data_IF_635802390574
#
_entry.id   IF_635802390574
#
_cell.length_a   1.000
_cell.length_b   1.000
_cell.length_c   1.000
_cell.angle_alpha   90.00
_cell.angle_beta   90.00
_cell.angle_gamma   90.00
#
_symmetry.space_group_name_H-M   'P 1'
#
loop_
_entity.id
_entity.type
_entity.pdbx_description
1 polymer ?
#
# COMPACT_ATOMS: atom_id res chain seq x y z
N UNK A 1 9.05 22.12 3.56
CA UNK A 1 8.60 20.90 4.10
C UNK A 1 9.86 19.78 4.05
N UNK A 2 10.12 19.04 5.15
CA UNK A 2 11.13 18.29 4.49
C UNK A 2 10.75 17.26 4.49
N UNK A 3 11.60 16.77 3.36
CA UNK A 3 11.33 15.20 2.46
C UNK A 3 11.30 13.86 3.46
N UNK A 4 9.84 13.90 4.07
CA UNK A 4 10.10 12.40 4.63
C UNK A 4 10.25 11.41 3.34
N UNK A 5 10.86 10.18 4.42
CA UNK A 5 11.55 8.47 3.56
C UNK A 5 10.50 7.86 3.65
N UNK A 6 9.03 8.13 3.94
CA UNK A 6 7.61 7.58 3.89
C UNK A 6 7.74 5.90 4.74
N UNK A 7 8.37 6.46 5.78
CA UNK A 7 8.86 5.02 7.08
C UNK A 7 9.20 5.49 7.99
N UNK A 8 9.35 4.86 9.51
CA UNK A 8 10.01 5.39 10.52
C UNK A 8 11.46 5.01 10.33
N UNK A 9 12.31 6.19 10.97
CA UNK A 9 13.55 5.99 10.90
C UNK A 9 14.64 4.54 11.11
N UNK A 10 13.79 4.35 12.64
CA UNK A 10 14.25 3.06 12.62
C UNK A 10 14.33 1.52 11.71
N UNK A 11 12.76 1.85 11.17
CA UNK A 11 12.70 0.73 10.16
C UNK A 11 13.74 1.06 8.83
N UNK A 12 13.88 2.78 8.27
CA UNK A 12 14.80 2.66 7.15
C UNK A 12 15.99 2.25 7.43
N UNK A 13 16.53 1.99 8.85
CA UNK A 13 17.80 1.64 9.27
C UNK A 13 17.68 -0.33 9.05
N UNK A 14 16.58 -0.65 9.73
CA UNK A 14 16.31 -2.36 9.24
C UNK A 14 16.36 -2.05 7.60
N UNK A 15 15.63 -1.70 6.66
CA UNK A 15 15.70 -1.47 5.21
C UNK A 15 17.50 -1.74 4.72
N UNK A 16 18.49 -0.75 4.97
CA UNK A 16 19.79 -0.67 5.02
C UNK A 16 20.29 -1.99 5.54
N UNK A 17 20.10 -2.46 6.72
CA UNK A 17 20.54 -3.81 7.23
C UNK A 17 20.40 -4.99 6.18
N UNK A 18 18.91 -4.88 5.78
CA UNK A 18 18.66 -5.82 4.87
C UNK A 18 19.30 -5.86 3.41
N UNK A 19 19.31 -4.63 2.83
CA UNK A 19 20.43 -4.37 1.81
C UNK A 19 21.50 -4.71 1.67
N UNK A 20 22.26 -4.40 2.72
CA UNK A 20 22.94 -4.92 2.75
C UNK A 20 23.45 -6.61 2.98
N UNK A 21 22.89 -7.20 4.25
CA UNK A 21 22.96 -8.48 3.93
C UNK A 21 22.45 -9.40 2.88
N UNK A 22 21.32 -8.88 2.49
CA UNK A 22 20.98 -9.28 1.17
C UNK A 22 21.69 -9.12 -0.14
N UNK A 23 22.37 -8.08 -0.09
CA UNK A 23 23.16 -7.78 -1.10
C UNK A 23 21.78 -6.99 -2.19
N UNK A 24 21.42 -6.10 -2.00
CA UNK A 24 19.92 -5.78 -2.84
C UNK A 24 19.52 -4.54 -2.91
N UNK A 25 19.00 -4.16 -3.61
CA UNK A 25 18.73 -2.64 -3.79
C UNK A 25 17.06 -2.68 -3.33
N UNK A 26 16.95 -2.43 -2.26
CA UNK A 26 15.02 -2.19 -2.21
C UNK A 26 14.80 -0.83 -1.94
N UNK A 27 13.79 -0.76 -3.52
CA UNK A 27 12.52 -0.14 -3.58
C UNK A 27 11.24 -0.01 -2.84
N UNK A 28 10.55 1.09 -2.33
CA UNK A 28 9.48 0.77 -1.25
C UNK A 28 8.57 1.99 -1.65
N UNK A 29 7.50 2.11 -1.63
CA UNK A 29 6.56 3.32 -1.90
C UNK A 29 6.60 3.66 -0.41
N UNK A 30 5.90 5.11 -0.61
CA UNK A 30 5.98 5.91 0.69
C UNK A 30 4.71 5.62 1.58
N UNK A 31 4.07 4.84 2.54
CA UNK A 31 3.04 4.56 3.54
C UNK A 31 2.88 6.28 3.69
N UNK A 32 1.73 6.02 3.78
CA UNK A 32 0.52 7.30 4.65
C UNK A 32 1.31 7.28 5.45
N UNK A 33 1.94 8.65 5.76
CA UNK A 33 2.80 9.08 7.46
C UNK A 33 1.77 8.70 8.74
N UNK A 34 0.63 9.28 8.71
CA UNK A 34 -0.31 8.89 10.04
C UNK A 34 -0.61 7.09 10.31
N UNK A 35 -0.11 6.33 9.11
CA UNK A 35 -0.40 5.06 9.36
C UNK A 35 0.92 4.31 10.19
N UNK A 36 2.32 5.49 10.24
CA UNK A 36 3.29 4.86 11.19
C UNK A 36 3.24 5.11 12.45
N UNK A 37 1.85 5.68 13.14
CA UNK A 37 2.04 5.92 14.59
C UNK A 37 1.59 4.54 15.03
N UNK A 38 0.93 3.28 14.16
CA UNK A 38 0.25 2.58 14.34
C UNK A 38 1.01 1.39 14.24
N UNK A 39 2.06 1.01 13.47
CA UNK A 39 3.44 0.11 13.55
C UNK A 39 3.97 -0.86 14.91
N UNK A 40 3.14 -2.08 15.25
CA UNK A 40 3.54 -2.62 16.11
C UNK A 40 2.73 -2.64 17.40
N UNK A 41 1.70 -1.88 17.60
CA UNK A 41 0.86 -1.27 18.43
C UNK A 41 -0.21 -2.59 18.61
N UNK A 42 -0.57 -2.97 19.73
CA UNK A 42 -1.26 -4.17 19.94
C UNK A 42 -2.14 -3.48 19.42
N UNK A 43 -3.56 -4.20 18.86
CA UNK A 43 -4.55 -4.18 18.19
C UNK A 43 -4.73 -3.05 16.88
N UNK A 44 -3.72 -3.28 16.21
CA UNK A 44 -2.82 -2.75 14.80
C UNK A 44 -2.79 -3.83 14.26
N UNK A 45 -2.34 -3.72 13.08
CA UNK A 45 -2.18 -4.67 11.96
C UNK A 45 -2.35 -4.21 10.43
N UNK A 46 -0.55 -4.30 9.69
CA UNK A 46 -0.50 -3.80 8.75
C UNK A 46 -1.40 -4.79 7.37
N UNK A 47 -1.84 -4.05 6.44
CA UNK A 47 -2.94 -3.86 5.83
C UNK A 47 -2.29 -5.34 5.05
N UNK A 48 -2.89 -6.68 5.16
CA UNK A 48 -2.03 -8.04 3.85
C UNK A 48 -2.59 -7.42 2.55
N UNK A 49 -1.84 -8.16 1.73
CA UNK A 49 -1.64 -8.49 0.36
C UNK A 49 -3.25 -8.28 0.20
N UNK A 50 -4.43 -9.09 0.70
CA UNK A 50 -6.01 -9.40 0.18
C UNK A 50 -6.42 -7.95 0.40
N UNK A 51 -6.11 -6.77 0.78
CA UNK A 51 -6.92 -5.67 0.77
C UNK A 51 -6.73 -4.53 0.00
N UNK A 52 -7.35 -4.25 -0.70
CA UNK A 52 -6.77 -3.33 -1.65
C UNK A 52 -6.84 -1.74 -1.18
N UNK A 53 -8.10 -1.56 0.01
CA UNK A 53 -8.70 -0.10 0.30
C UNK A 53 -7.52 0.40 0.79
N UNK A 54 -7.63 1.73 0.44
CA UNK A 54 -7.10 3.05 1.27
C UNK A 54 -7.05 3.43 2.32
N UNK A 55 -6.01 3.81 3.04
CA UNK A 55 -6.21 4.41 4.72
C UNK A 55 -6.50 5.76 4.49
N UNK A 56 -7.41 6.54 5.44
CA UNK A 56 -7.20 7.65 5.50
C UNK A 56 -6.68 8.92 5.70
N UNK A 57 -6.63 9.79 4.77
CA UNK A 57 -5.64 10.93 5.07
C UNK A 57 -5.77 12.06 6.43
N UNK A 58 -6.98 12.04 6.69
CA UNK A 58 -7.26 12.61 7.92
C UNK A 58 -8.83 12.46 9.15
N UNK A 59 -8.75 12.67 10.16
CA UNK A 59 -9.50 13.04 11.15
C UNK A 59 -10.30 13.48 11.15
N UNK A 60 -11.66 13.23 10.71
CA UNK A 60 -12.69 13.87 10.13
C UNK A 60 -12.99 15.16 11.61
N UNK A 61 -13.79 15.88 11.89
CA UNK A 61 -14.14 16.82 12.44
C UNK A 61 -14.70 16.51 13.36
N UNK A 62 -14.80 16.76 14.92
CA UNK A 62 -15.64 16.13 16.08
C UNK A 62 -17.00 16.89 15.81
N UNK A 63 -17.93 15.82 16.19
CA UNK A 63 -19.53 15.31 16.19
C UNK A 63 -19.92 15.47 17.30
N UNK A 64 -21.04 16.19 17.56
CA UNK A 64 -21.93 15.64 19.11
C UNK A 64 -23.07 15.08 18.31
N UNK A 65 -23.08 13.80 19.14
CA UNK A 65 -24.63 13.10 18.56
C UNK A 65 -24.90 12.41 19.90
N UNK A 66 -26.48 12.24 19.92
CA UNK A 66 -26.88 11.31 20.34
C UNK A 66 -26.70 9.21 20.41
N UNK A 67 -25.88 9.21 21.87
CA UNK A 67 -25.94 7.58 21.43
C UNK A 67 -26.44 6.74 23.23
N UNK A 68 -27.53 5.98 22.72
CA UNK A 68 -28.69 5.95 23.67
C UNK A 68 -29.00 7.10 24.92
N UNK A 69 -29.62 8.09 23.94
CA UNK A 69 -30.12 9.21 24.73
C UNK A 69 -29.45 9.75 25.59
N UNK A 70 -27.90 9.94 25.07
CA UNK A 70 -27.00 10.63 25.87
C UNK A 70 -26.07 11.91 24.86
N UNK A 71 -25.61 12.31 24.79
CA UNK A 71 -25.16 13.39 23.82
C UNK A 71 -23.76 13.56 24.20
N UNK A 72 -23.39 12.92 23.47
CA UNK A 72 -21.34 12.47 23.02
C UNK A 72 -20.80 13.17 22.16
N UNK A 73 -19.58 14.54 22.87
CA UNK A 73 -19.25 14.31 21.78
C UNK A 73 -18.39 13.66 21.12
N UNK A 74 -17.91 13.21 19.73
CA UNK A 74 -17.08 12.10 19.17
C UNK A 74 -15.74 12.98 18.39
N UNK A 75 -14.08 12.37 19.04
CA UNK A 75 -13.35 12.83 18.58
C UNK A 75 -13.29 11.46 17.95
N UNK A 76 -12.69 11.52 16.41
CA UNK A 76 -12.31 10.44 15.86
C UNK A 76 -10.52 9.99 15.64
N UNK A 77 -10.17 9.04 15.80
CA UNK A 77 -9.03 8.75 15.39
C UNK A 77 -8.42 7.82 14.03
N UNK A 78 -9.12 8.30 13.02
CA UNK A 78 -9.09 7.27 11.79
C UNK A 78 -7.91 7.26 10.79
N UNK A 79 -7.30 8.53 10.71
CA UNK A 79 -5.52 8.94 9.76
C UNK A 79 -4.79 7.83 10.32
N UNK A 80 -4.50 7.26 8.84
CA UNK A 80 -3.60 6.45 8.81
C UNK A 80 -4.70 5.01 8.80
N UNK A 81 -5.50 4.66 9.06
CA UNK A 81 -6.19 3.73 8.80
C UNK A 81 -7.30 3.24 8.18
N UNK A 82 -7.70 2.34 7.98
CA UNK A 82 -8.44 1.68 6.47
C UNK A 82 -10.26 2.04 7.06
N UNK A 83 -10.40 3.16 6.54
CA UNK A 83 -12.12 3.56 7.13
C UNK A 83 -12.90 3.04 5.92
N UNK A 84 -14.44 2.72 6.24
CA UNK A 84 -15.19 2.51 4.87
C UNK A 84 -15.72 4.21 4.56
N UNK A 85 -15.31 4.35 3.35
CA UNK A 85 -15.34 5.97 2.40
C UNK A 85 -17.03 6.26 2.46
N UNK A 86 -17.86 5.57 2.73
CA UNK A 86 -19.37 5.62 2.68
C UNK A 86 -19.69 6.39 4.17
N UNK A 87 -18.91 5.63 5.26
CA UNK A 87 -19.10 5.80 6.65
C UNK A 87 -18.70 7.41 6.75
N UNK A 88 -16.86 7.81 6.48
CA UNK A 88 -16.15 8.86 6.42
C UNK A 88 -16.02 9.32 5.62
N UNK A 89 -16.57 9.90 4.82
CA UNK A 89 -16.32 10.36 3.15
C UNK A 89 -15.37 11.98 3.27
N UNK A 90 -15.30 12.09 4.29
CA UNK A 90 -14.76 13.63 5.21
C UNK A 90 -12.97 13.26 5.59
N UNK A 91 -13.10 12.08 5.41
CA UNK A 91 -11.80 11.26 6.26
C UNK A 91 -10.87 10.77 4.72
N UNK A 92 -10.89 11.49 4.06
CA UNK A 92 -9.76 11.31 2.24
C UNK A 92 -9.95 12.33 1.49
N UNK A 93 -9.02 12.75 1.14
CA UNK A 93 -8.72 14.20 0.76
C UNK A 93 -9.83 14.24 -0.81
N UNK A 94 -10.33 15.13 -1.60
CA UNK A 94 -11.23 15.41 -2.35
C UNK A 94 -10.75 14.87 -3.64
N UNK A 95 -9.31 14.75 -4.14
CA UNK A 95 -8.70 14.46 -4.81
C UNK A 95 -8.69 12.63 -4.83
N UNK A 96 -8.56 12.19 -3.73
CA UNK A 96 -8.45 10.69 -3.73
C UNK A 96 -9.54 10.06 -3.31
N UNK A 97 -10.58 10.58 -3.02
CA UNK A 97 -12.08 10.11 -2.25
C UNK A 97 -12.79 8.64 -3.72
N UNK A 98 -12.68 9.52 -4.81
CA UNK A 98 -12.89 8.23 -5.98
C UNK A 98 -11.71 6.78 -6.02
N UNK A 99 -10.81 7.63 -6.01
CA UNK A 99 -10.12 6.05 -5.41
C UNK A 99 -9.92 5.19 -4.21
N UNK A 100 -10.22 6.15 -3.34
CA UNK A 100 -10.82 5.43 -2.16
C UNK A 100 -12.04 4.35 -2.26
N UNK A 101 -13.03 4.76 -2.98
CA UNK A 101 -14.28 4.18 -3.17
C UNK A 101 -14.04 2.68 -4.00
N UNK A 102 -13.49 3.09 -5.06
CA UNK A 102 -12.91 2.44 -5.82
C UNK A 102 -12.14 1.07 -5.84
N UNK A 103 -11.17 1.37 -4.74
CA UNK A 103 -10.32 0.40 -3.63
C UNK A 103 -10.95 -0.30 -2.51
N UNK A 104 -11.81 0.40 -1.70
CA UNK A 104 -12.84 0.07 -1.14
C UNK A 104 -13.61 -1.33 -1.81
N UNK A 105 -14.66 -1.01 -2.87
CA UNK A 105 -15.07 -1.71 -3.62
C UNK A 105 -14.50 -2.90 -4.09
N UNK A 106 -13.39 -3.24 -4.40
CA UNK A 106 -12.07 -4.32 -5.12
C UNK A 106 -11.65 -4.85 -3.66
N UNK A 107 -11.54 -4.08 -2.49
CA UNK A 107 -11.36 -4.88 -1.20
C UNK A 107 -12.57 -6.03 -0.59
N UNK A 108 -13.83 -5.45 -1.18
CA UNK A 108 -15.15 -5.77 -0.52
C UNK A 108 -14.97 -6.82 -1.41
N UNK A 109 -14.93 -6.69 -2.47
CA UNK A 109 -15.28 -8.09 -3.56
C UNK A 109 -14.55 -9.37 -3.11
N UNK A 110 -13.43 -8.80 -2.43
CA UNK A 110 -12.65 -9.97 -1.64
C UNK A 110 -12.93 -10.75 -0.92
N UNK A 111 -13.48 -9.99 -0.13
CA UNK A 111 -13.52 -10.00 1.40
C UNK A 111 -14.87 -10.79 1.19
N UNK A 112 -16.03 -10.09 0.81
CA UNK A 112 -17.44 -10.28 0.98
C UNK A 112 -18.23 -11.04 0.19
N UNK A 113 -17.64 -10.95 -1.22
CA UNK A 113 -17.92 -11.45 -2.60
C UNK A 113 -19.82 -10.78 -2.28
N UNK A 114 -20.11 -12.14 -3.02
CA UNK A 114 -21.94 -12.02 -3.37
C UNK A 114 -22.47 -11.21 -1.85
N UNK A 115 -21.75 -11.93 -0.92
CA UNK A 115 -22.62 -11.64 0.85
C UNK A 115 -22.02 -10.27 1.62
N UNK A 116 -21.77 -9.13 0.64
CA UNK A 116 -21.56 -7.62 1.16
C UNK A 116 -22.91 -7.30 1.79
N UNK A 117 -23.01 -6.92 3.10
CA UNK A 117 -23.99 -6.30 3.82
C UNK A 117 -24.25 -4.89 3.16
N UNK A 118 -25.42 -4.17 2.98
CA UNK A 118 -25.95 -3.66 1.93
C UNK A 118 -25.94 -2.05 2.94
N UNK A 119 -25.34 -1.04 1.86
CA UNK A 119 -24.49 0.53 2.93
C UNK A 119 -25.44 1.09 3.57
N UNK A 120 -25.10 0.91 4.59
CA UNK A 120 -26.15 1.91 5.79
C UNK A 120 -26.42 3.28 4.59
N UNK A 121 -27.13 4.39 6.02
CA UNK A 121 -27.12 5.45 5.82
C UNK A 121 -26.40 6.49 6.75
N UNK A 122 -25.92 6.87 5.95
CA UNK A 122 -24.72 7.88 7.28
C UNK A 122 -25.25 8.96 8.18
N UNK A 123 -26.53 9.07 8.14
CA UNK A 123 -27.22 10.06 9.19
C UNK A 123 -27.66 9.07 10.44
N UNK A 124 -27.78 7.73 9.95
CA UNK A 124 -28.30 6.35 10.57
C UNK A 124 -27.47 5.68 10.73
N UNK A 125 -26.92 5.54 12.14
CA UNK A 125 -25.89 4.91 12.60
C UNK A 125 -26.13 3.57 12.39
N UNK A 126 -27.02 3.44 12.92
CA UNK A 126 -28.23 1.71 13.65
C UNK A 126 -28.14 1.17 11.82
N UNK A 127 -28.58 1.96 11.51
CA UNK A 127 -28.18 1.07 9.49
C UNK A 127 -27.39 0.32 9.05
N UNK A 128 -26.36 0.47 9.78
CA UNK A 128 -24.70 -0.09 9.68
C UNK A 128 -24.81 -1.21 10.58
N UNK A 129 -25.26 -1.72 11.78
CA UNK A 129 -25.28 -2.79 12.20
C UNK A 129 -24.66 -3.85 11.82
N UNK A 130 -25.27 -4.43 10.62
CA UNK A 130 -25.17 -5.73 9.75
C UNK A 130 -22.78 -5.14 9.14
N UNK A 131 -22.37 -4.32 9.42
CA UNK A 131 -20.84 -4.07 9.06
C UNK A 131 -20.11 -4.61 10.36
N UNK A 132 -21.05 -4.44 11.25
CA UNK A 132 -20.24 -5.39 12.78
C UNK A 132 -20.38 -6.73 12.67
N UNK A 133 -20.48 -7.18 12.46
CA UNK A 133 -21.29 -8.41 12.02
C UNK A 133 -19.36 -9.38 11.76
N UNK A 134 -19.11 -10.02 12.29
CA UNK A 134 -17.69 -10.55 12.48
C UNK A 134 -18.16 -11.92 10.81
N UNK A 135 -17.81 -11.79 10.25
CA UNK A 135 -17.37 -12.76 8.94
C UNK A 135 -16.41 -13.31 7.90
N UNK A 136 -16.42 -14.69 7.87
CA UNK A 136 -15.48 -15.16 7.18
C UNK A 136 -14.98 -14.48 5.76
N UNK A 137 -13.74 -14.28 5.06
CA UNK A 137 -13.61 -13.81 4.29
C UNK A 137 -13.51 -14.59 3.11
N UNK A 138 -14.60 -14.43 2.07
CA UNK A 138 -14.64 -15.29 0.68
C UNK A 138 -12.92 -15.94 -0.23
N UNK A 139 -12.12 -14.81 -0.13
CA UNK A 139 -11.03 -15.31 -0.47
C UNK A 139 -10.26 -16.12 0.37
N UNK A 140 -10.45 -16.47 1.73
CA UNK A 140 -9.54 -17.07 2.45
C UNK A 140 -10.47 -17.80 4.06
N UNK A 141 -10.68 -18.83 4.10
CA UNK A 141 -11.08 -19.10 4.72
C UNK A 141 -10.26 -18.70 6.68
N UNK A 142 -9.31 -18.30 6.60
CA UNK A 142 -7.97 -18.08 7.59
C UNK A 142 -8.85 -16.18 8.41
N UNK A 143 -9.57 -16.24 7.05
CA UNK A 143 -9.61 -14.21 7.35
C UNK A 143 -10.85 -14.28 7.81
N UNK A 144 -10.63 -13.29 8.79
CA UNK A 144 -12.29 -13.18 9.18
C UNK A 144 -12.14 -11.13 9.18
N UNK A 145 -13.45 -10.45 9.05
CA UNK A 145 -13.43 -9.46 8.54
C UNK A 145 -14.57 -8.64 9.12
N UNK A 146 -14.98 -7.30 9.81
CA UNK A 146 -16.18 -6.96 10.15
C UNK A 146 -15.34 -5.42 9.89
N UNK A 147 -16.50 -4.24 10.32
CA UNK A 147 -16.03 -2.34 10.65
C UNK A 147 -16.32 -2.59 11.94
N UNK A 148 -15.90 -1.52 12.45
CA UNK A 148 -15.94 -0.92 14.09
C UNK A 148 -17.17 -0.18 13.82
N UNK A 149 -18.76 -0.71 14.35
CA UNK A 149 -20.05 0.15 13.71
C UNK A 149 -20.38 0.60 15.78
N UNK A 150 -19.60 0.76 16.23
CA UNK A 150 -19.89 0.94 17.91
C UNK A 150 -19.86 3.10 17.77
N UNK A 151 -20.99 3.29 17.91
CA UNK A 151 -21.18 5.14 17.60
C UNK A 151 -19.88 5.72 18.58
N UNK A 152 -19.63 4.99 19.76
CA UNK A 152 -18.80 5.62 20.66
C UNK A 152 -17.49 5.07 20.50
N UNK A 153 -16.92 4.20 19.44
CA UNK A 153 -15.46 4.15 19.47
C UNK A 153 -14.86 5.62 18.72
N UNK A 154 -13.98 5.92 19.01
CA UNK A 154 -12.83 6.53 18.56
C UNK A 154 -12.69 6.10 17.02
N UNK A 155 -12.67 4.75 16.57
CA UNK A 155 -12.50 4.16 15.09
C UNK A 155 -13.73 3.81 14.63
N UNK A 156 -14.96 4.27 15.07
CA UNK A 156 -16.16 3.65 14.14
C UNK A 156 -16.16 4.32 12.71
N UNK A 157 -16.20 3.02 11.90
CA UNK A 157 -16.26 2.98 10.48
C UNK A 157 -14.89 2.40 10.03
N UNK A 158 -14.07 2.12 11.15
CA UNK A 158 -12.52 1.35 10.52
C UNK A 158 -12.63 0.03 9.89
N UNK A 159 -12.16 -1.09 9.39
CA UNK A 159 -12.07 -2.17 9.05
C UNK A 159 -11.24 -2.79 9.91
N UNK A 160 -11.94 -4.32 10.46
CA UNK A 160 -10.82 -4.87 11.53
C UNK A 160 -10.78 -6.55 10.53
N UNK A 161 -9.63 -6.89 10.95
CA UNK A 161 -9.42 -8.32 10.52
C UNK A 161 -9.18 -8.78 11.54
N UNK A 162 -9.30 -10.73 11.61
CA UNK A 162 -8.58 -11.45 12.98
C UNK A 162 -8.35 -12.41 11.74
N UNK A 163 -7.45 -13.17 12.19
CA UNK A 163 -6.84 -14.68 11.69
C UNK A 163 -6.51 -15.33 13.25
N UNK A 164 -6.44 -16.90 12.88
CA UNK A 164 -5.11 -17.26 13.88
C UNK A 164 -4.11 -16.54 14.10
N UNK A 165 -3.57 -16.68 15.48
CA UNK A 165 -2.69 -15.49 16.12
C UNK A 165 -2.52 -13.82 16.06
N UNK A 166 -4.06 -13.24 15.69
CA UNK A 166 -3.97 -12.08 15.18
C UNK A 166 -5.77 -11.68 15.81
N UNK A 167 -6.29 -11.27 17.17
CA UNK A 167 -7.16 -10.64 17.24
C UNK A 167 -7.99 -9.68 16.70
N UNK A 168 -8.88 -9.62 16.55
CA UNK A 168 -9.55 -8.24 15.81
C UNK A 168 -8.66 -7.16 15.72
N UNK A 169 -8.02 -6.61 14.73
CA UNK A 169 -7.23 -5.81 14.79
C UNK A 169 -7.26 -4.70 13.72
N UNK A 170 -7.56 -3.02 13.84
CA UNK A 170 -7.57 -2.03 12.84
C UNK A 170 -6.66 -2.15 12.07
N UNK A 171 -6.82 -2.19 10.58
CA UNK A 171 -5.97 -2.07 9.56
C UNK A 171 -5.29 -0.54 9.20
N UNK A 172 -3.76 -0.57 9.43
CA UNK A 172 -2.97 0.84 8.98
C UNK A 172 -2.24 0.12 7.54
N UNK A 173 -1.77 1.46 7.07
CA UNK A 173 -0.92 1.16 5.92
C UNK A 173 0.85 0.22 6.21
N UNK A 174 0.86 -0.43 5.08
CA UNK A 174 1.81 -1.40 4.98
C UNK A 174 3.13 -0.70 4.14
N UNK A 175 4.05 -1.26 4.32
CA UNK A 175 5.18 -1.15 3.37
C UNK A 175 5.19 -1.69 1.87
N UNK A 176 4.78 -0.87 1.25
CA UNK A 176 4.66 -1.46 0.09
C UNK A 176 6.07 -1.58 -1.56
N UNK A 177 6.76 -2.79 -1.36
CA UNK A 177 7.88 -3.14 -2.11
C UNK A 177 7.51 -2.90 -3.38
N UNK A 178 8.21 -2.32 -3.64
CA UNK A 178 7.79 -1.70 -5.09
C UNK A 178 8.95 -2.91 -5.86
N UNK A 179 10.05 -2.60 -5.29
CA UNK A 179 11.10 -3.34 -6.38
C UNK A 179 12.19 -4.00 -5.27
N UNK A 180 13.11 -5.17 -5.84
CA UNK A 180 14.13 -5.82 -5.25
C UNK A 180 14.73 -5.62 -6.03
N UNK A 181 16.28 -5.19 -6.46
CA UNK A 181 17.05 -5.67 -7.61
C UNK A 181 18.38 -6.18 -6.91
N UNK A 182 18.98 -6.97 -7.97
CA UNK A 182 20.51 -7.65 -7.78
C UNK A 182 21.53 -6.33 -8.15
N UNK A 183 22.40 -6.42 -7.51
CA UNK A 183 23.51 -4.98 -8.38
C UNK A 183 24.24 -5.97 -8.86
N UNK A 184 24.79 -5.68 -10.47
CA UNK A 184 25.09 -5.90 -11.38
C UNK A 184 23.88 -6.63 -12.15
N UNK A 185 22.41 -7.06 -11.82
CA UNK A 185 21.53 -7.37 -12.54
C UNK A 185 20.16 -6.61 -12.38
N UNK A 186 20.25 -5.41 -12.62
CA UNK A 186 19.14 -4.28 -12.77
C UNK A 186 18.77 -4.59 -13.89
N UNK A 187 19.07 -5.29 -14.82
CA UNK A 187 17.78 -5.49 -16.22
C UNK A 187 16.77 -6.60 -16.29
N UNK A 188 17.31 -7.71 -14.93
CA UNK A 188 16.25 -8.29 -14.81
C UNK A 188 15.29 -8.07 -13.89
N UNK A 189 13.83 -7.64 -14.47
CA UNK A 189 12.84 -7.61 -14.35
C UNK A 189 11.93 -9.05 -14.90
N UNK A 190 12.00 -10.00 -14.20
CA UNK A 190 11.16 -10.58 -14.05
C UNK A 190 10.55 -11.23 -12.87
N UNK A 191 9.08 -11.95 -12.71
CA UNK A 191 8.51 -11.65 -11.95
C UNK A 191 7.59 -12.81 -11.60
N UNK A 192 7.70 -14.21 -10.91
CA UNK A 192 6.54 -15.37 -10.97
C UNK A 192 5.12 -14.74 -10.25
N UNK A 193 3.95 -15.01 -11.13
CA UNK A 193 3.11 -15.01 -10.86
C UNK A 193 2.31 -15.88 -9.66
N UNK A 194 1.89 -15.90 -8.40
CA UNK A 194 1.23 -16.75 -7.86
C UNK A 194 -0.27 -16.28 -7.03
N UNK A 195 -0.59 -17.25 -5.73
CA UNK A 195 -1.87 -16.62 -5.03
C UNK A 195 -1.15 -16.50 -3.92
N UNK A 196 -1.23 -15.16 -3.03
CA UNK A 196 -1.25 -15.46 -1.13
C UNK A 196 -2.45 -14.67 -0.63
N UNK A 197 -3.09 -15.71 0.09
CA UNK A 197 -4.41 -15.87 0.51
C UNK A 197 -5.52 -15.82 -0.35
N UNK A 198 -5.18 -16.73 -1.66
CA UNK A 198 -6.31 -16.70 -2.44
C UNK A 198 -5.96 -15.56 -3.68
N UNK A 199 -5.79 -14.86 -3.31
CA UNK A 199 -5.35 -13.29 -4.09
C UNK A 199 -4.34 -13.12 -4.96
N UNK A 200 -4.31 -12.71 -6.11
CA UNK A 200 -3.12 -12.63 -6.99
C UNK A 200 -2.30 -11.78 -6.35
N UNK A 201 -0.86 -12.37 -6.47
CA UNK A 201 0.03 -11.97 -6.11
C UNK A 201 1.13 -12.17 -6.94
N UNK A 202 2.27 -11.25 -6.72
CA UNK A 202 3.62 -11.16 -7.42
C UNK A 202 4.80 -11.04 -7.01
N UNK A 203 5.75 -11.58 -7.43
CA UNK A 203 7.09 -11.94 -6.42
C UNK A 203 8.29 -11.71 -7.61
N UNK A 204 9.30 -10.83 -6.90
CA UNK A 204 10.40 -10.52 -7.87
C UNK A 204 11.34 -12.14 -8.02
N UNK A 205 11.67 -12.21 -9.09
CA UNK A 205 12.72 -13.21 -9.82
C UNK A 205 14.03 -12.93 -9.45
N UNK A 206 14.63 -13.38 -8.44
CA UNK A 206 16.11 -12.89 -8.15
C UNK A 206 17.04 -13.71 -8.72
N UNK A 207 18.02 -13.15 -9.17
CA UNK A 207 18.73 -14.39 -9.81
C UNK A 207 19.42 -15.02 -8.94
N UNK A 208 20.45 -14.09 -7.75
CA UNK A 208 20.47 -14.42 -6.80
C UNK A 208 19.75 -13.92 -5.47
N UNK A 209 19.78 -15.24 -4.88
CA UNK A 209 18.37 -14.97 -3.44
C UNK A 209 17.40 -15.28 -3.38
N UNK A 210 16.19 -14.53 -2.66
CA UNK A 210 15.07 -15.36 -2.45
C UNK A 210 14.24 -14.36 -1.63
N UNK A 211 13.38 -13.60 -2.30
CA UNK A 211 12.51 -12.47 -2.21
C UNK A 211 11.76 -13.04 -0.85
N UNK A 212 11.12 -14.22 -0.42
CA UNK A 212 10.75 -14.69 0.58
C UNK A 212 11.33 -14.28 1.54
N UNK A 213 13.02 -14.49 1.66
CA UNK A 213 14.38 -14.31 3.10
C UNK A 213 14.13 -12.89 2.74
N UNK A 214 14.30 -11.73 1.82
CA UNK A 214 14.39 -10.59 1.99
C UNK A 214 12.73 -10.35 2.95
N UNK A 215 11.64 -10.83 2.51
CA UNK A 215 10.61 -10.06 2.76
C UNK A 215 10.54 -10.93 4.35
N UNK A 216 10.73 -11.95 4.85
CA UNK A 216 10.44 -12.32 6.12
C UNK A 216 11.38 -11.92 6.94
N UNK A 217 13.34 -11.31 6.50
CA UNK A 217 14.07 -10.78 7.40
C UNK A 217 13.55 -9.11 7.74
N UNK A 218 13.07 -8.58 6.60
CA UNK A 218 12.41 -7.15 6.98
C UNK A 218 11.66 -7.23 8.04
N UNK A 219 10.77 -8.13 8.32
CA UNK A 219 9.58 -8.16 9.41
C UNK A 219 10.04 -8.61 10.53
N UNK A 220 10.57 -9.56 10.00
CA UNK A 220 11.20 -10.31 11.89
C UNK A 220 12.41 -9.23 12.53
N UNK A 221 13.04 -7.89 11.30
CA UNK A 221 13.75 -7.05 12.24
C UNK A 221 12.98 -5.81 12.38
N UNK A 222 12.17 -5.25 11.89
CA UNK A 222 11.01 -4.34 12.22
C UNK A 222 10.26 -5.21 13.16
N UNK A 223 9.83 -5.74 13.51
CA UNK A 223 9.44 -6.35 14.61
C UNK A 223 7.66 -6.39 14.84
N UNK A 224 7.42 -6.82 13.10
CA UNK A 224 6.11 -6.39 12.90
C UNK A 224 6.16 -6.67 11.26
N UNK A 225 4.77 -7.43 10.92
CA UNK A 225 4.48 -7.78 9.88
C UNK A 225 4.39 -6.40 8.84
N UNK A 226 5.09 -5.53 8.45
CA UNK A 226 5.17 -4.13 7.82
C UNK A 226 5.07 -4.61 6.12
N UNK A 227 5.90 -5.71 5.85
CA UNK A 227 5.75 -5.83 4.16
C UNK A 227 4.73 -7.15 3.90
N UNK A 228 3.96 -6.86 3.42
CA UNK A 228 2.87 -8.00 3.15
C UNK A 228 2.66 -8.56 2.34
N UNK A 229 3.21 -7.98 0.80
CA UNK A 229 3.39 -8.96 0.04
C UNK A 229 4.39 -8.87 -1.20
N UNK A 230 4.45 -9.35 -2.46
CA UNK A 230 5.37 -8.98 -2.81
C UNK A 230 5.94 -8.20 -3.93
N UNK A 231 6.99 -7.28 -4.56
CA UNK A 231 7.32 -6.33 -5.24
C UNK A 231 7.18 -6.73 -6.91
N UNK A 232 6.12 -5.80 -7.36
CA UNK A 232 5.40 -5.83 -8.45
C UNK A 232 6.85 -6.02 -9.22
N UNK A 233 7.89 -5.41 -9.71
CA UNK A 233 8.88 -5.93 -10.53
C UNK A 233 8.75 -5.11 -11.99
N UNK A 234 8.61 -3.98 -11.86
CA UNK A 234 7.66 -3.02 -12.42
C UNK A 234 9.00 -1.54 -12.54
N UNK A 235 9.84 -1.56 -13.57
CA UNK A 235 10.53 -0.55 -14.27
C UNK A 235 9.40 0.77 -14.80
N UNK A 236 8.40 1.05 -13.96
CA UNK A 236 7.44 1.87 -14.23
C UNK A 236 7.33 2.62 -13.31
N UNK A 237 7.01 4.10 -13.10
CA UNK A 237 6.08 4.79 -12.44
C UNK A 237 4.74 4.68 -11.63
N UNK A 238 3.64 4.42 -10.48
CA UNK A 238 2.82 3.59 -10.35
C UNK A 238 1.76 5.28 -9.41
N UNK A 239 1.91 6.20 -9.61
CA UNK A 239 1.04 7.07 -9.39
C UNK A 239 2.12 7.93 -8.51
N UNK A 240 0.91 8.80 -8.05
CA UNK A 240 0.91 9.89 -6.72
C UNK A 240 2.12 10.06 -5.49
N UNK A 241 3.05 8.69 -5.21
CA UNK A 241 3.95 8.63 -4.27
C UNK A 241 4.94 8.53 -4.15
N UNK A 242 6.10 9.14 -3.25
CA UNK A 242 7.29 8.92 -3.39
C UNK A 242 8.56 7.84 -3.15
N UNK A 243 9.03 7.42 -3.67
CA UNK A 243 9.56 5.61 -3.58
C UNK A 243 11.50 6.58 -2.61
N UNK A 244 11.45 5.51 -1.63
CA UNK A 244 12.57 5.66 -0.60
C UNK A 244 13.32 4.32 -1.64
N UNK A 245 14.64 4.75 -1.96
CA UNK A 245 15.57 3.52 -2.19
C UNK A 245 16.87 3.22 -1.36
N UNK A 246 16.60 2.37 -1.16
CA UNK A 246 17.88 1.87 0.20
C UNK A 246 18.60 0.86 -0.37
N UNK A 247 20.00 0.95 -0.47
CA UNK A 247 21.40 0.77 -1.04
C UNK A 247 22.08 -0.34 0.26
N UNK A 248 22.69 -1.31 -1.28
CA UNK A 248 23.49 -2.37 0.48
C UNK A 248 24.81 -1.50 0.89
N UNK A 249 25.01 -0.74 0.41
CA UNK A 249 25.95 0.19 0.86
C UNK A 249 25.89 1.12 2.46
N UNK A 250 24.63 1.64 2.73
CA UNK A 250 24.12 1.93 3.74
C UNK A 250 23.92 3.43 3.61
N UNK A 251 23.99 3.80 2.24
CA UNK A 251 23.09 4.79 1.64
C UNK A 251 21.39 4.80 1.25
N UNK A 252 20.88 5.87 0.74
CA UNK A 252 19.54 5.72 0.39
C UNK A 252 19.13 6.77 -0.10
N UNK A 253 17.92 6.86 -1.26
CA UNK A 253 17.70 8.32 -1.55
C UNK A 253 16.26 8.34 -1.45
N UNK A 254 15.76 9.19 -1.51
CA UNK A 254 14.27 9.01 -1.95
C UNK A 254 13.66 9.81 -3.32
N UNK A 255 12.86 9.74 -3.79
CA UNK A 255 12.84 9.77 -5.67
C UNK A 255 10.97 10.24 -5.53
N UNK A 256 11.17 11.94 -6.11
CA UNK A 256 10.13 12.15 -5.06
C UNK A 256 8.39 12.37 -6.25
N UNK A 257 9.21 11.90 -7.43
CA UNK A 257 7.98 12.39 -8.74
C UNK A 257 8.27 11.34 -9.86
N UNK A 258 7.78 11.34 -10.92
CA UNK A 258 7.71 10.19 -11.94
C UNK A 258 9.02 10.32 -12.86
N UNK A 259 8.98 11.80 -13.31
CA UNK A 259 10.64 12.29 -13.67
C UNK A 259 11.75 12.03 -12.39
N UNK A 260 12.23 11.98 -11.71
CA UNK A 260 13.50 11.56 -11.02
C UNK A 260 13.01 10.13 -10.59
N UNK A 261 12.22 9.40 -10.60
CA UNK A 261 11.82 7.66 -10.72
C UNK A 261 13.01 7.68 -11.89
N UNK A 262 11.90 8.04 -13.39
CA UNK A 262 12.01 7.94 -14.31
C UNK A 262 13.43 7.71 -14.90
N UNK A 263 14.05 9.11 -14.59
CA UNK A 263 16.04 9.20 -14.38
C UNK A 263 16.48 8.23 -14.09
N UNK A 264 16.49 7.88 -12.26
CA UNK A 264 16.81 6.83 -11.74
C UNK A 264 16.96 5.70 -12.43
N UNK A 265 15.82 5.42 -12.72
CA UNK A 265 15.42 3.69 -13.60
C UNK A 265 16.79 3.89 -15.28
N UNK A 266 16.25 5.11 -15.70
CA UNK A 266 16.92 5.68 -17.23
C UNK A 266 19.07 5.63 -16.74
N UNK A 267 19.41 6.01 -15.44
CA UNK A 267 20.65 5.82 -15.16
C UNK A 267 20.84 4.19 -14.67
N UNK A 268 20.03 3.97 -13.87
CA UNK A 268 20.41 2.55 -13.62
C UNK A 268 20.86 1.30 -14.99
N UNK A 269 19.89 1.75 -15.70
CA UNK A 269 19.83 0.82 -16.95
C UNK A 269 21.02 1.74 -17.38
N UNK A 270 21.18 2.95 -17.92
CA UNK A 270 22.75 3.36 -18.73
C UNK A 270 24.00 2.53 -17.89
N UNK A 271 23.86 2.43 -16.83
CA UNK A 271 25.04 1.56 -15.90
C UNK A 271 25.30 0.27 -16.33
N UNK A 272 24.39 -0.78 -16.59
CA UNK A 272 23.95 -2.06 -17.56
C UNK A 272 24.79 -2.14 -19.03
N UNK A 273 24.06 -0.79 -19.56
CA UNK A 273 24.35 -0.74 -20.87
C UNK A 273 25.57 -0.68 -21.41
N UNK A 274 26.05 -0.07 -20.69
CA UNK A 274 28.03 0.44 -20.32
C UNK A 274 28.61 -1.17 -20.09
N UNK A 275 27.99 -2.25 -19.61
CA UNK A 275 28.22 -3.42 -19.25
C UNK A 275 27.84 -4.59 -20.19
N UNK A 276 26.42 -4.44 -20.27
CA UNK A 276 26.35 -5.77 -20.96
C UNK A 276 25.05 -5.73 -22.32
N UNK A 277 24.82 -4.10 -22.85
CA UNK A 277 24.66 -4.14 -24.72
C UNK A 277 23.28 -3.94 -24.78
N UNK A 278 22.70 -4.10 -24.14
CA UNK A 278 20.81 -3.65 -23.91
C UNK A 278 20.02 -2.61 -23.69
N UNK A 279 19.89 -2.17 -24.90
CA UNK A 279 19.11 -0.91 -24.30
C UNK A 279 17.93 -0.89 -24.24
N UNK A 280 17.26 -0.96 -23.02
CA UNK A 280 15.72 -0.75 -22.31
C UNK A 280 15.19 0.51 -22.22
N UNK A 281 16.28 1.71 -22.96
CA UNK A 281 15.54 3.34 -23.18
C UNK A 281 14.77 3.11 -24.10
N UNK A 282 15.53 1.89 -25.38
CA UNK A 282 14.56 1.72 -26.89
C UNK A 282 12.70 1.39 -26.43
N UNK A 283 13.33 0.49 -25.48
CA UNK A 283 11.29 -0.21 -24.80
C UNK A 283 10.80 0.70 -25.06
N UNK A 284 10.05 1.29 -25.61
CA UNK A 284 8.69 2.04 -25.63
C UNK A 284 7.75 1.74 -24.64
N UNK A 285 7.51 0.61 -24.69
CA UNK A 285 6.25 0.23 -23.56
C UNK A 285 6.79 0.06 -22.03
N UNK A 286 7.94 0.62 -21.86
CA UNK A 286 8.47 0.42 -20.90
C UNK A 286 8.61 1.97 -19.85
N UNK A 287 9.34 2.42 -20.84
CA UNK A 287 8.96 4.74 -20.81
C UNK A 287 8.16 4.90 -20.30
N UNK A 288 7.66 6.06 -19.90
CA UNK A 288 6.79 7.45 -19.48
C UNK A 288 7.21 8.28 -21.02
N UNK A 289 6.62 8.45 -21.63
CA UNK A 289 6.91 9.59 -22.60
C UNK A 289 6.57 11.24 -21.90
N UNK A 290 7.01 12.26 -22.03
CA UNK A 290 6.80 13.65 -21.73
C UNK A 290 6.74 14.12 -23.09
N UNK A 291 5.71 14.74 -23.05
CA UNK A 291 5.16 15.95 -24.72
C UNK A 291 5.17 17.12 -23.81
N UNK A 292 4.60 17.92 -24.69
CA UNK A 292 4.08 19.64 -24.56
C UNK A 292 3.14 19.37 -24.06
N UNK A 293 1.88 18.08 -24.03
CA UNK A 293 1.30 17.97 -23.65
C UNK A 293 0.22 16.74 -22.10
N UNK A 294 1.60 16.76 -21.85
CA UNK A 294 1.86 15.98 -20.39
C UNK A 294 2.71 14.86 -20.49
N UNK A 295 1.80 13.67 -19.46
CA UNK A 295 2.63 12.57 -18.81
C UNK A 295 2.34 11.63 -19.74
N UNK A 296 2.74 10.63 -20.85
CA UNK A 296 1.77 9.11 -21.08
C UNK A 296 2.70 8.25 -20.67
N UNK A 297 1.66 6.80 -20.22
CA UNK A 297 2.06 6.04 -19.56
C UNK A 297 2.74 5.15 -20.62
N UNK A 298 3.62 3.89 -20.20
CA UNK A 298 4.47 3.43 -21.04
C UNK A 298 3.32 2.19 -22.43
N UNK A 299 3.91 2.53 -23.61
CA UNK A 299 3.28 1.67 -24.12
C UNK A 299 1.75 3.28 -24.91
N UNK A 300 1.71 4.12 -24.06
CA UNK A 300 0.49 5.15 -24.95
C UNK A 300 1.55 5.69 -26.37
N UNK A 301 0.50 5.73 -27.58
CA UNK A 301 1.18 6.80 -29.02
C UNK A 301 0.55 7.67 -28.63
N UNK A 302 1.89 9.02 -28.99
CA UNK A 302 1.01 10.34 -28.74
C UNK A 302 0.06 10.78 -29.80
N UNK A 303 -0.61 10.01 -31.01
CA UNK A 303 -1.39 10.02 -31.68
C UNK A 303 -2.35 9.00 -31.81
N UNK A 304 -3.60 9.19 -31.22
CA UNK A 304 -4.58 8.91 -31.42
C UNK A 304 -5.67 9.76 -31.16
N UNK A 305 -5.31 10.71 -32.09
CA UNK A 305 -6.74 11.76 -33.23
C UNK A 305 -7.85 10.89 -33.08
N UNK A 306 -9.32 11.32 -31.83
CA UNK A 306 -10.13 11.18 -32.47
C UNK A 306 -10.55 10.76 -34.00
N UNK A 307 -10.97 9.74 -34.31
CA UNK A 307 -12.32 9.10 -35.17
C UNK A 307 -13.20 8.13 -34.40
#
# INVERSE_FOLDING_TARGET
MGTSTGMRGKDLQKFLMVARDQNVILLVRHTNEDSLVYVGKPGYYAKPALLKAKTADLDPPAVTRSVAGRMVAQSYRIAGLVVHPGMHPGAYKPAKLAKALQAWEDGMKLLAGANLPAAGDPLKLESWAAWGVGRVATCSSDWRWRVDVDPASSHFGCLQLMRAGLDWAYIHGDYDLKDVIVPGRETLNQRAEGKLHGVKNYTPVLERGNFERVREQLNQLIGADMVQHGAEAQFAWHGDEPITVAFPNWTFVVLNDAVTVQRWYEQLNRSVLATKGHDYAADRSRMFHFGPQGMFAPGALPFASWG
#
